data_IF_104452159447
#
_entry.id   IF_104452159447
#
_cell.length_a   1.000
_cell.length_b   1.000
_cell.length_c   1.000
_cell.angle_alpha   90.00
_cell.angle_beta   90.00
_cell.angle_gamma   90.00
#
_symmetry.space_group_name_H-M   'P 1'
#
loop_
_entity.id
_entity.type
_entity.pdbx_description
1 polymer ?
#
# COMPACT_ATOMS: atom_id res chain seq x y z
N UNK A 1 1.36 -17.96 -12.02
CA UNK A 1 1.53 -16.65 -11.94
C UNK A 1 0.89 -15.76 -10.66
N UNK A 2 1.75 -15.33 -9.86
CA UNK A 2 0.81 -14.33 -8.15
C UNK A 2 0.43 -13.20 -8.96
N UNK A 3 -0.89 -13.20 -8.49
CA UNK A 3 -1.41 -11.58 -8.84
C UNK A 3 -0.73 -10.09 -8.50
N UNK A 4 0.31 -10.02 -9.52
CA UNK A 4 0.19 -8.66 -9.32
C UNK A 4 -0.26 -7.30 -9.65
N UNK A 5 0.24 -6.90 -11.36
CA UNK A 5 -0.46 -5.54 -11.73
C UNK A 5 -2.02 -6.00 -11.90
N UNK A 6 -2.50 -7.11 -11.70
CA UNK A 6 -3.95 -7.19 -11.02
C UNK A 6 -4.37 -6.74 -10.34
N UNK A 7 -3.70 -6.98 -9.01
CA UNK A 7 -4.27 -6.12 -7.80
C UNK A 7 -3.88 -4.91 -7.55
N UNK A 8 -2.72 -4.51 -7.89
CA UNK A 8 -2.22 -2.55 -8.06
C UNK A 8 -3.68 -2.44 -9.04
N UNK A 9 -4.29 -2.53 -9.80
CA UNK A 9 -5.17 -2.11 -10.75
C UNK A 9 -6.30 -2.18 -9.68
N UNK A 10 -6.98 -3.20 -9.17
CA UNK A 10 -7.83 -3.58 -8.38
C UNK A 10 -7.57 -2.25 -7.23
N UNK A 11 -6.39 -2.21 -6.67
CA UNK A 11 -6.29 -1.12 -5.56
C UNK A 11 -6.64 0.19 -5.59
N UNK A 12 -5.86 0.81 -6.94
CA UNK A 12 -6.44 1.73 -7.65
C UNK A 12 -7.79 2.10 -7.71
N UNK A 13 -9.15 1.08 -8.44
CA UNK A 13 -9.95 1.43 -8.38
C UNK A 13 -10.77 1.05 -7.09
N UNK A 14 -10.05 1.55 -5.88
CA UNK A 14 -10.52 1.47 -4.62
C UNK A 14 -10.81 0.23 -3.90
N UNK A 15 -10.14 -0.77 -4.31
CA UNK A 15 -10.27 -2.30 -3.28
C UNK A 15 -9.29 -1.92 -2.50
N UNK A 16 -9.15 -2.47 -1.16
CA UNK A 16 -8.55 -3.25 -0.02
C UNK A 16 -7.90 -4.03 -0.52
N UNK A 17 -6.39 -3.92 -0.17
CA UNK A 17 -5.33 -5.66 0.15
C UNK A 17 -4.36 -5.33 0.78
N UNK A 18 -4.37 -6.45 1.54
CA UNK A 18 -3.36 -7.48 2.08
C UNK A 18 -2.45 -8.16 1.93
N UNK A 19 -1.48 -8.31 1.71
CA UNK A 19 -0.86 -9.46 1.29
C UNK A 19 -0.31 -10.83 2.30
N UNK A 20 0.05 -11.91 1.83
CA UNK A 20 -0.09 -12.75 2.48
C UNK A 20 -1.08 -13.08 3.42
N UNK A 21 -2.38 -13.29 3.27
CA UNK A 21 -3.64 -13.05 4.18
C UNK A 21 -3.80 -12.50 5.00
N UNK A 22 -3.26 -11.19 5.11
CA UNK A 22 -3.55 -10.36 5.92
C UNK A 22 -4.88 -9.61 5.97
N UNK A 23 -5.86 -9.79 6.09
CA UNK A 23 -7.16 -9.37 5.80
C UNK A 23 -7.45 -8.00 6.55
N UNK A 24 -6.55 -7.77 8.05
CA UNK A 24 -6.91 -6.64 8.74
C UNK A 24 -6.00 -5.43 7.85
N UNK A 25 -5.13 -5.51 7.27
CA UNK A 25 -4.37 -4.47 6.38
C UNK A 25 -5.43 -4.37 5.38
N UNK A 26 -5.87 -5.24 4.58
CA UNK A 26 -7.02 -5.57 3.25
C UNK A 26 -8.12 -4.52 3.54
N UNK A 27 -8.83 -4.63 5.13
CA UNK A 27 -9.68 -3.93 5.94
C UNK A 27 -9.69 -2.52 5.53
N UNK A 28 -8.21 -1.98 6.27
CA UNK A 28 -7.89 -0.97 6.52
C UNK A 28 -7.56 -0.09 5.65
N UNK A 29 -6.72 -0.44 4.82
CA UNK A 29 -6.62 -0.15 3.20
C UNK A 29 -7.92 0.05 2.50
N UNK A 30 -8.97 -0.80 2.69
CA UNK A 30 -10.28 -0.55 2.24
C UNK A 30 -10.95 1.14 2.96
N UNK A 31 -10.75 1.04 4.41
CA UNK A 31 -11.59 1.77 5.27
C UNK A 31 -11.09 3.06 4.54
N UNK A 32 -9.64 3.36 4.81
CA UNK A 32 -9.22 4.56 4.55
C UNK A 32 -9.26 5.04 2.77
N UNK A 33 -9.38 3.84 1.71
CA UNK A 33 -9.53 4.30 0.41
C UNK A 33 -11.19 5.27 0.51
N UNK A 34 -12.10 4.34 1.13
CA UNK A 34 -13.29 5.67 1.58
C UNK A 34 -13.31 6.52 2.17
N UNK A 35 -12.48 6.74 3.04
CA UNK A 35 -12.73 8.00 3.91
C UNK A 35 -11.96 8.93 2.72
N UNK A 36 -11.11 8.68 2.15
CA UNK A 36 -10.66 9.51 1.11
C UNK A 36 -11.53 10.15 -0.36
N UNK A 37 -12.16 9.79 0.32
CA UNK A 37 -13.31 10.11 -1.38
C UNK A 37 -13.86 11.31 -1.17
N UNK A 38 -13.58 12.10 -2.19
CA UNK A 38 -13.59 13.80 -2.35
C UNK A 38 -12.62 14.52 -1.87
N UNK A 39 -11.68 13.86 -1.69
CA UNK A 39 -10.12 14.84 -1.51
C UNK A 39 -9.29 14.68 -2.92
N UNK A 40 -9.25 15.97 -2.95
CA UNK A 40 -8.58 16.23 -4.19
C UNK A 40 -7.27 16.29 -4.71
N UNK A 41 -6.54 15.66 -3.71
CA UNK A 41 -5.22 15.30 -3.75
C UNK A 41 -4.74 14.11 -2.59
N UNK A 42 -3.63 13.58 -3.14
CA UNK A 42 -3.52 12.90 -2.61
C UNK A 42 -3.04 11.03 -2.96
N UNK A 43 -2.86 9.93 -2.52
CA UNK A 43 -3.67 8.48 -2.15
C UNK A 43 -3.26 7.78 -1.42
N UNK A 44 -3.86 6.65 -1.41
CA UNK A 44 -4.06 5.60 -0.52
C UNK A 44 -3.12 4.39 -1.26
N UNK A 45 -2.56 3.55 -0.53
CA UNK A 45 -1.66 2.41 -1.11
C UNK A 45 -1.16 1.03 0.56
N UNK A 46 -1.68 -0.09 0.46
CA UNK A 46 -0.84 -1.18 0.57
C UNK A 46 0.31 -0.58 0.60
N UNK A 47 1.43 -0.86 2.01
CA UNK A 47 2.91 -0.59 1.96
C UNK A 47 3.74 -1.51 2.84
N UNK A 48 4.40 -2.39 2.91
CA UNK A 48 5.66 -2.38 3.84
C UNK A 48 6.95 -2.01 3.59
N UNK A 49 7.42 -1.58 4.85
CA UNK A 49 8.94 -1.30 5.13
C UNK A 49 9.96 -2.58 4.16
N UNK A 50 10.64 -2.40 3.52
CA UNK A 50 11.03 -3.55 3.08
C UNK A 50 12.77 -3.36 2.78
N UNK A 51 13.54 -1.90 2.98
CA UNK A 51 14.70 -1.69 3.39
C UNK A 51 15.31 -0.16 4.38
N UNK A 52 16.68 -0.48 4.50
CA UNK A 52 16.88 1.15 5.18
C UNK A 52 18.13 1.46 4.78
N UNK A 53 17.98 2.46 4.37
CA UNK A 53 19.68 3.32 4.22
C UNK A 53 19.28 4.43 5.30
N UNK A 54 21.05 3.89 6.30
CA UNK A 54 21.29 4.28 7.73
C UNK A 54 22.26 5.16 6.99
N UNK A 55 22.29 6.22 6.60
CA UNK A 55 23.28 7.25 6.87
C UNK A 55 23.08 8.41 7.36
N UNK A 56 24.17 8.81 8.09
CA UNK A 56 23.41 9.26 9.24
C UNK A 56 23.50 11.00 8.84
N UNK A 57 22.38 11.24 9.12
CA UNK A 57 21.65 12.63 8.99
C UNK A 57 20.73 12.59 7.78
N UNK A 58 20.77 11.49 7.25
CA UNK A 58 19.92 11.10 5.80
C UNK A 58 19.17 9.68 5.65
N UNK A 59 18.51 9.68 7.19
CA UNK A 59 18.02 7.74 7.40
C UNK A 59 16.79 8.19 6.86
N UNK A 60 16.28 6.62 5.94
CA UNK A 60 15.56 6.16 4.96
C UNK A 60 14.97 5.05 5.04
N UNK A 61 13.50 4.90 5.11
CA UNK A 61 12.90 3.54 4.82
C UNK A 61 12.23 3.84 3.35
N UNK A 62 12.80 2.50 2.72
CA UNK A 62 11.98 2.20 1.39
C UNK A 62 11.02 1.16 1.38
N UNK A 63 9.90 1.71 1.42
CA UNK A 63 8.84 0.90 1.02
C UNK A 63 8.68 0.28 -0.09
N UNK A 64 8.29 -1.05 -0.02
CA UNK A 64 7.80 -1.73 -1.14
C UNK A 64 7.13 -3.39 -0.86
N UNK A 65 6.62 -3.89 -2.01
CA UNK A 65 6.18 -5.31 -1.54
C UNK A 65 6.49 -6.10 -3.08
N UNK A 66 6.01 -7.08 -2.89
CA UNK A 66 6.38 -8.61 -4.04
C UNK A 66 5.32 -7.73 -5.21
N UNK A 67 5.16 -8.22 -6.16
CA UNK A 67 4.27 -8.43 -7.58
C UNK A 67 3.90 -9.72 -7.37
#
# INVERSE_FOLDING_TARGET
QLPGIAVQRLMKDGYGFGAEGDWKTATVVRALKVMSIGLNKGGSSFMEDYTYHLEANNEIVLGAHML
#
